data_IF_912187073847
#
_entry.id   IF_912187073847
#
_cell.length_a   1.000
_cell.length_b   1.000
_cell.length_c   1.000
_cell.angle_alpha   90.00
_cell.angle_beta   90.00
_cell.angle_gamma   90.00
#
_symmetry.space_group_name_H-M   'P 1'
#
loop_
_entity.id
_entity.type
_entity.pdbx_description
1 polymer ?
#
# COMPACT_ATOMS: atom_id res chain seq x y z
N UNK A 1 -49.76 11.71 -91.31
CA UNK A 1 -49.31 12.68 -90.10
C UNK A 1 -49.18 11.66 -88.89
N UNK A 2 -47.95 12.00 -88.15
CA UNK A 2 -47.59 10.89 -86.80
C UNK A 2 -48.58 10.81 -85.82
N UNK A 3 -49.01 9.71 -84.98
CA UNK A 3 -49.14 9.70 -83.64
C UNK A 3 -47.82 8.96 -82.88
N UNK A 4 -47.56 9.49 -82.14
CA UNK A 4 -46.06 9.65 -81.53
C UNK A 4 -47.04 8.72 -80.47
N UNK A 5 -45.91 7.40 -80.18
CA UNK A 5 -46.13 6.70 -78.72
C UNK A 5 -44.93 7.23 -77.40
N UNK A 6 -45.51 7.98 -76.43
CA UNK A 6 -44.34 8.04 -75.40
C UNK A 6 -44.50 6.47 -74.31
N UNK A 7 -43.04 6.15 -74.65
CA UNK A 7 -42.54 4.96 -73.74
C UNK A 7 -42.50 5.62 -72.13
N UNK A 8 -42.67 5.00 -71.49
CA UNK A 8 -42.59 5.50 -70.02
C UNK A 8 -41.34 4.72 -69.38
N UNK A 9 -40.03 4.71 -69.50
CA UNK A 9 -39.07 3.91 -68.79
C UNK A 9 -39.50 3.81 -67.40
N UNK A 10 -39.62 3.48 -66.50
CA UNK A 10 -39.85 2.76 -65.51
C UNK A 10 -37.85 2.49 -64.89
N UNK A 11 -37.48 3.43 -63.58
CA UNK A 11 -36.24 3.34 -63.16
C UNK A 11 -36.60 2.66 -61.56
N UNK A 12 -36.29 1.22 -61.80
CA UNK A 12 -36.18 0.59 -61.02
C UNK A 12 -35.01 0.53 -59.69
N UNK A 13 -34.72 1.28 -58.76
CA UNK A 13 -33.90 2.01 -58.03
C UNK A 13 -33.58 0.66 -57.11
N UNK A 14 -32.56 -0.26 -57.53
CA UNK A 14 -32.43 -1.28 -56.66
C UNK A 14 -31.71 -1.18 -54.76
N UNK A 15 -32.81 -1.35 -54.03
CA UNK A 15 -32.23 -0.74 -52.89
C UNK A 15 -31.47 -2.05 -52.37
N UNK A 16 -29.82 -1.54 -52.30
CA UNK A 16 -28.61 -2.66 -51.67
C UNK A 16 -29.61 -2.55 -50.21
N UNK A 17 -29.74 -3.79 -49.27
CA UNK A 17 -29.91 -3.86 -48.14
C UNK A 17 -29.03 -3.06 -47.62
N UNK A 18 -29.47 -1.76 -46.35
CA UNK A 18 -28.54 -1.32 -45.58
C UNK A 18 -28.23 -2.43 -44.60
N UNK A 19 -26.62 -2.34 -44.13
CA UNK A 19 -26.04 -3.44 -43.16
C UNK A 19 -26.94 -2.87 -41.98
N UNK A 20 -27.70 -3.82 -41.18
CA UNK A 20 -28.29 -3.75 -40.30
C UNK A 20 -27.22 -3.15 -39.15
N UNK A 21 -26.52 -2.01 -38.45
CA UNK A 21 -25.91 -1.86 -37.68
C UNK A 21 -26.04 -2.29 -36.43
N UNK A 22 -25.21 -3.52 -35.88
CA UNK A 22 -25.70 -4.38 -34.44
C UNK A 22 -25.26 -3.18 -33.79
N UNK A 23 -26.54 -2.72 -32.99
CA UNK A 23 -26.12 -1.90 -31.60
C UNK A 23 -25.75 -2.93 -31.08
N UNK A 24 -24.12 -2.80 -31.01
CA UNK A 24 -23.11 -3.84 -29.81
C UNK A 24 -23.73 -3.52 -27.69
N UNK A 25 -24.54 -4.47 -27.51
CA UNK A 25 -24.91 -4.16 -26.02
C UNK A 25 -23.59 -3.98 -25.45
N UNK A 26 -24.20 -2.68 -24.34
CA UNK A 26 -23.50 -2.63 -23.31
C UNK A 26 -23.23 -4.24 -22.56
N UNK A 27 -21.84 -4.38 -22.72
CA UNK A 27 -21.92 -5.77 -22.00
C UNK A 27 -21.61 -5.63 -20.19
N UNK A 28 -22.53 -6.46 -19.41
CA UNK A 28 -22.72 -6.61 -18.44
C UNK A 28 -21.64 -7.02 -17.31
N UNK A 29 -20.33 -7.31 -17.81
CA UNK A 29 -19.16 -7.82 -17.15
C UNK A 29 -18.11 -7.34 -18.34
N UNK A 30 -17.07 -7.34 -17.58
CA UNK A 30 -15.45 -7.76 -18.68
C UNK A 30 -14.38 -8.92 -17.74
N UNK A 31 -14.28 -9.89 -18.96
CA UNK A 31 -13.20 -10.81 -18.09
C UNK A 31 -12.00 -10.55 -18.65
N UNK A 32 -11.03 -11.01 -17.53
CA UNK A 32 -9.79 -10.60 -17.83
C UNK A 32 -8.70 -12.11 -17.10
N UNK A 33 -8.04 -12.46 -17.75
CA UNK A 33 -6.88 -13.51 -17.54
C UNK A 33 -5.73 -12.59 -17.53
N UNK A 34 -4.79 -13.15 -15.99
CA UNK A 34 -3.81 -12.26 -16.05
C UNK A 34 -2.70 -13.30 -14.99
N UNK A 35 -1.45 -12.98 -14.49
CA UNK A 35 -0.66 -13.45 -13.86
C UNK A 35 -0.01 -12.60 -12.46
N UNK A 36 1.01 -12.71 -11.50
CA UNK A 36 1.65 -11.67 -10.57
C UNK A 36 0.09 -11.63 -9.88
N UNK A 37 1.17 -10.09 -8.96
CA UNK A 37 0.44 -9.76 -8.17
C UNK A 37 0.89 -8.38 -7.59
N UNK A 38 0.25 -7.35 -7.54
CA UNK A 38 1.07 -5.87 -7.18
C UNK A 38 1.69 -5.53 -8.21
N UNK A 39 2.52 -4.42 -8.24
CA UNK A 39 2.89 -3.28 -9.11
C UNK A 39 3.94 -3.56 -9.86
N UNK A 40 4.77 -4.75 -9.49
CA UNK A 40 5.78 -5.27 -10.20
C UNK A 40 7.40 -4.88 -10.25
N UNK A 41 7.43 -3.32 -9.32
CA UNK A 41 9.00 -3.04 -8.87
C UNK A 41 9.54 -3.38 -7.97
N UNK A 42 10.66 -3.52 -8.34
CA UNK A 42 11.58 -4.07 -7.46
C UNK A 42 11.64 -5.34 -7.04
N UNK A 43 11.96 -5.12 -6.02
CA UNK A 43 11.74 -7.02 -5.04
C UNK A 43 10.81 -7.86 -5.32
N UNK A 44 11.08 -8.93 -5.89
CA UNK A 44 9.46 -9.70 -5.91
C UNK A 44 9.52 -10.75 -4.67
N UNK A 45 8.47 -10.89 -3.48
CA UNK A 45 8.58 -11.32 -2.40
C UNK A 45 8.52 -12.83 -2.93
N UNK A 46 7.57 -13.20 -3.61
CA UNK A 46 8.02 -14.64 -3.95
C UNK A 46 9.17 -15.04 -4.63
N UNK A 47 10.08 -14.20 -5.23
CA UNK A 47 11.22 -14.06 -5.93
C UNK A 47 12.16 -14.55 -4.62
N UNK A 48 12.09 -13.34 -3.99
CA UNK A 48 12.94 -13.67 -2.95
C UNK A 48 12.55 -14.73 -2.16
N UNK A 49 11.39 -15.36 -1.81
CA UNK A 49 10.94 -16.79 -1.20
C UNK A 49 11.85 -18.04 -2.21
N UNK A 50 11.79 -18.28 -3.23
CA UNK A 50 12.29 -18.72 -4.34
C UNK A 50 14.09 -18.95 -4.17
N UNK A 51 14.59 -17.50 -4.48
CA UNK A 51 15.95 -17.91 -3.99
C UNK A 51 16.53 -17.95 -2.87
N UNK A 52 15.81 -17.37 -1.31
CA UNK A 52 16.49 -18.22 -0.28
C UNK A 52 16.18 -19.72 -0.26
N UNK A 53 15.04 -20.34 -0.75
CA UNK A 53 15.07 -21.64 -0.76
C UNK A 53 16.22 -22.46 -1.74
N UNK A 54 16.65 -21.42 -2.51
CA UNK A 54 17.89 -21.88 -3.23
C UNK A 54 19.05 -21.29 -2.44
N UNK A 55 19.15 -21.22 -1.26
CA UNK A 55 20.45 -20.62 -0.09
C UNK A 55 20.63 -19.32 -0.91
N UNK A 56 20.30 -18.35 -1.39
CA UNK A 56 20.76 -16.99 -1.53
C UNK A 56 20.61 -16.30 -0.19
N UNK A 57 21.89 -15.70 0.11
CA UNK A 57 21.67 -14.38 1.34
C UNK A 57 20.44 -13.17 1.11
N UNK A 58 20.51 -12.94 2.29
CA UNK A 58 19.36 -11.72 2.23
C UNK A 58 20.19 -10.77 1.08
N UNK A 59 21.39 -10.45 0.90
CA UNK A 59 22.14 -9.24 0.15
C UNK A 59 22.28 -10.14 -0.94
N UNK A 60 22.14 -11.29 -1.72
CA UNK A 60 22.02 -11.54 -3.57
C UNK A 60 20.66 -11.14 -3.43
N UNK A 61 19.51 -11.40 -2.79
CA UNK A 61 18.59 -11.23 -3.32
C UNK A 61 18.16 -9.91 -3.65
N UNK A 62 18.74 -8.79 -2.36
CA UNK A 62 18.46 -7.65 -2.88
C UNK A 62 19.30 -7.02 -3.88
N UNK A 63 20.52 -7.43 -3.94
CA UNK A 63 21.44 -6.74 -5.12
C UNK A 63 20.83 -7.56 -6.54
N UNK A 64 20.14 -8.27 -6.40
CA UNK A 64 19.38 -9.05 -7.71
C UNK A 64 18.26 -8.15 -8.08
N UNK A 65 17.54 -7.81 -7.32
CA UNK A 65 16.77 -6.83 -7.76
C UNK A 65 16.33 -5.48 -7.40
N UNK A 66 17.68 -4.82 -6.53
CA UNK A 66 18.04 -3.91 -6.92
C UNK A 66 19.63 -3.36 -7.50
N UNK A 67 19.67 -3.02 -8.92
CA UNK A 67 20.93 -3.61 -9.74
C UNK A 67 21.49 -1.96 -9.25
N UNK A 68 23.04 -2.34 -9.58
CA UNK A 68 23.98 -1.22 -9.44
C UNK A 68 23.83 -0.54 -8.10
N UNK A 69 22.97 -1.45 -6.56
CA UNK A 69 23.42 -0.63 -5.10
C UNK A 69 24.48 -1.24 -4.27
N UNK A 70 24.34 -0.92 -3.38
CA UNK A 70 25.23 -1.18 -2.27
C UNK A 70 24.64 -1.47 -1.04
N UNK A 71 24.82 -2.61 -0.51
CA UNK A 71 24.54 -2.79 1.14
C UNK A 71 25.48 -1.82 2.39
N UNK A 72 24.94 -0.80 2.98
CA UNK A 72 26.07 -0.23 3.87
C UNK A 72 25.31 -0.61 5.01
N UNK A 73 26.20 -0.53 5.97
CA UNK A 73 25.56 -0.34 7.35
C UNK A 73 25.77 0.82 7.60
N UNK A 74 24.41 1.81 8.28
CA UNK A 74 24.27 2.89 8.36
C UNK A 74 23.44 3.35 9.54
N UNK A 75 23.52 4.61 10.24
CA UNK A 75 22.60 4.96 11.37
C UNK A 75 21.20 4.98 10.71
N UNK A 76 20.14 4.54 11.69
CA UNK A 76 19.00 4.23 11.53
C UNK A 76 18.02 4.41 12.64
N UNK A 77 19.06 4.71 13.64
CA UNK A 77 18.14 4.93 14.82
C UNK A 77 17.74 6.28 15.19
N UNK A 78 16.87 6.37 14.25
CA UNK A 78 15.96 7.45 14.61
C UNK A 78 14.06 7.44 14.51
N UNK A 79 13.87 8.69 14.52
CA UNK A 79 12.53 8.30 15.01
C UNK A 79 11.63 8.60 13.46
N UNK A 80 10.75 7.84 13.52
CA UNK A 80 9.51 7.96 12.46
C UNK A 80 8.33 8.26 12.88
N UNK A 81 7.30 9.05 12.20
CA UNK A 81 6.13 9.01 12.22
C UNK A 81 5.09 8.20 11.37
N UNK A 82 4.25 7.28 11.73
CA UNK A 82 3.49 6.43 11.09
C UNK A 82 2.33 6.89 11.16
N UNK A 83 1.96 7.24 10.30
CA UNK A 83 -0.17 7.21 10.15
C UNK A 83 -0.48 6.18 10.31
N UNK A 84 -1.37 5.88 11.97
CA UNK A 84 -1.75 5.34 11.91
C UNK A 84 -3.53 4.95 12.56
N UNK A 85 -3.97 6.02 11.96
CA UNK A 85 -5.24 6.32 11.72
C UNK A 85 -5.34 7.65 10.93
N UNK A 86 -6.01 7.75 9.71
CA UNK A 86 -5.74 9.04 8.56
C UNK A 86 -7.48 9.17 8.30
N UNK A 87 -7.62 10.52 8.70
CA UNK A 87 -9.07 11.29 8.00
C UNK A 87 -10.29 10.81 8.98
N UNK A 88 -9.67 10.96 10.17
CA UNK A 88 -10.55 10.05 11.06
C UNK A 88 -11.89 10.82 11.85
N UNK A 89 -12.86 10.94 12.14
CA UNK A 89 -13.97 11.83 13.06
C UNK A 89 -13.75 11.27 14.45
N UNK A 90 -13.41 9.69 14.48
CA UNK A 90 -13.44 9.42 15.80
C UNK A 90 -12.23 8.37 16.19
N UNK A 91 -12.43 7.96 17.01
CA UNK A 91 -11.29 6.84 17.17
C UNK A 91 -11.71 6.04 19.05
N UNK A 92 -10.84 5.40 19.13
CA UNK A 92 -11.25 4.90 20.04
C UNK A 92 -10.20 4.04 20.94
N UNK A 93 -9.95 4.39 22.13
CA UNK A 93 -8.37 3.82 22.84
C UNK A 93 -8.48 2.96 24.42
N UNK A 94 -8.53 1.50 23.92
CA UNK A 94 -8.52 0.86 24.80
C UNK A 94 -7.36 0.34 25.75
N UNK A 95 -7.31 -0.03 27.02
CA UNK A 95 -5.99 0.03 27.78
C UNK A 95 -6.16 -1.89 28.52
N UNK A 96 -5.46 -2.66 28.56
CA UNK A 96 -5.88 -3.86 29.39
C UNK A 96 -4.72 -4.16 30.13
N UNK A 97 -3.32 -3.54 30.35
CA UNK A 97 -2.62 -4.41 31.02
C UNK A 97 -2.88 -3.69 32.44
N UNK A 98 -3.21 -4.18 33.16
CA UNK A 98 -3.85 -3.67 34.96
C UNK A 98 -2.52 -2.62 35.77
N UNK A 99 -1.47 -3.32 35.46
CA UNK A 99 -0.13 -2.18 36.26
C UNK A 99 0.37 -0.98 35.11
N UNK A 100 -0.21 -1.03 33.83
CA UNK A 100 0.45 0.02 33.12
C UNK A 100 0.07 1.41 33.65
N UNK A 101 0.74 2.15 33.24
CA UNK A 101 1.06 3.93 33.52
C UNK A 101 0.73 4.20 31.85
N UNK A 102 -0.29 5.31 32.08
CA UNK A 102 -1.02 5.82 30.75
C UNK A 102 -1.23 7.05 30.62
N UNK A 103 -0.29 8.03 30.23
CA UNK A 103 -0.42 9.34 30.56
C UNK A 103 -0.62 10.55 28.98
N UNK A 104 -1.33 11.19 29.43
CA UNK A 104 -1.75 12.58 28.33
C UNK A 104 -1.42 13.47 28.37
N UNK A 105 -0.51 14.07 27.04
CA UNK A 105 0.12 15.40 27.42
C UNK A 105 -0.33 16.00 26.18
N UNK A 106 -0.37 17.80 26.46
CA UNK A 106 -0.45 18.67 25.49
C UNK A 106 0.80 18.70 24.51
N UNK A 107 0.54 19.24 22.92
CA UNK A 107 1.41 19.20 22.31
C UNK A 107 2.46 20.50 22.84
N UNK A 108 2.29 21.10 23.60
CA UNK A 108 2.72 22.74 24.29
C UNK A 108 3.96 22.34 25.50
N UNK A 109 3.48 20.99 26.13
CA UNK A 109 4.16 20.67 27.30
C UNK A 109 4.15 19.32 27.23
N UNK A 110 5.69 18.61 26.39
CA UNK A 110 5.63 17.41 26.98
C UNK A 110 6.51 16.56 27.92
N UNK A 111 6.27 18.09 28.78
CA UNK A 111 7.16 17.15 30.21
C UNK A 111 6.07 16.67 31.20
N UNK A 112 4.71 17.46 31.78
CA UNK A 112 3.81 17.46 32.50
C UNK A 112 2.59 16.74 32.07
N UNK A 113 1.92 15.53 32.55
CA UNK A 113 1.02 15.34 31.95
C UNK A 113 -0.21 16.05 32.48
N UNK A 114 -1.04 16.14 31.62
CA UNK A 114 -2.37 16.72 31.39
C UNK A 114 -3.38 15.79 31.90
N UNK A 115 -3.16 14.90 31.98
CA UNK A 115 -4.54 13.53 32.64
C UNK A 115 -3.53 12.20 32.86
N UNK A 116 -4.08 11.30 34.01
CA UNK A 116 -3.57 9.85 33.69
C UNK A 116 -4.78 8.82 33.64
N UNK A 117 -4.68 7.81 32.43
CA UNK A 117 -5.83 7.10 32.01
C UNK A 117 -5.51 5.97 32.76
N UNK A 118 -6.71 5.49 33.31
CA UNK A 118 -6.67 4.30 34.26
C UNK A 118 -6.58 2.83 33.25
N UNK A 119 -5.82 1.64 33.86
CA UNK A 119 -5.80 0.66 32.91
C UNK A 119 -7.28 0.04 33.10
N UNK A 120 -7.63 -0.64 31.93
CA UNK A 120 -9.22 -1.28 31.75
C UNK A 120 -9.74 0.15 31.40
N UNK A 121 -9.45 1.11 31.26
CA UNK A 121 -10.84 1.96 30.58
C UNK A 121 -10.67 2.21 28.94
N UNK A 122 -11.55 2.59 28.62
CA UNK A 122 -12.21 3.22 27.17
C UNK A 122 -12.40 4.54 27.04
N UNK A 123 -11.29 4.98 26.21
CA UNK A 123 -11.24 6.61 25.95
C UNK A 123 -12.13 6.81 24.75
N UNK A 124 -12.91 7.63 24.46
CA UNK A 124 -13.37 8.04 23.06
C UNK A 124 -12.89 9.35 22.82
N UNK A 125 -12.16 9.50 21.10
CA UNK A 125 -11.20 10.53 20.55
C UNK A 125 -12.40 10.81 19.51
N UNK A 126 -12.72 12.11 19.77
CA UNK A 126 -14.13 12.39 18.66
C UNK A 126 -13.58 14.41 18.21
N UNK A 127 -13.81 14.34 16.95
CA UNK A 127 -13.68 15.51 16.91
C UNK A 127 -14.97 16.25 17.00
N UNK A 128 -14.65 17.64 17.66
CA UNK A 128 -15.61 18.84 17.82
C UNK A 128 -15.26 19.90 17.24
N UNK A 129 -15.86 20.03 15.91
CA UNK A 129 -15.22 21.31 15.03
C UNK A 129 -14.25 20.93 14.22
N UNK A 130 -12.76 21.95 15.08
CA UNK A 130 -11.66 21.47 14.68
C UNK A 130 -11.26 21.43 15.70
N UNK A 131 -11.15 21.26 16.75
CA UNK A 131 -10.58 20.32 17.74
C UNK A 131 -10.49 18.82 18.25
N UNK A 132 -10.08 18.05 18.68
CA UNK A 132 -10.37 16.60 19.16
C UNK A 132 -10.43 16.92 21.00
N UNK A 133 -11.40 16.58 20.86
CA UNK A 133 -12.04 15.78 22.49
C UNK A 133 -11.80 14.54 22.56
N UNK A 134 -10.75 14.51 24.22
CA UNK A 134 -10.70 13.02 24.65
C UNK A 134 -11.71 13.13 25.71
N UNK A 135 -12.83 11.92 25.24
CA UNK A 135 -13.58 11.60 27.06
C UNK A 135 -13.75 10.47 27.66
N UNK A 136 -13.75 9.90 28.73
CA UNK A 136 -13.54 8.82 29.85
C UNK A 136 -13.93 9.38 30.74
N UNK A 137 -14.73 7.99 31.72
CA UNK A 137 -15.17 8.22 33.03
C UNK A 137 -14.81 9.63 33.85
N UNK A 138 -13.47 10.10 33.66
CA UNK A 138 -13.26 11.39 34.67
C UNK A 138 -12.01 12.31 33.62
N UNK A 139 -12.14 12.27 32.09
CA UNK A 139 -11.48 12.49 31.30
C UNK A 139 -12.37 13.33 30.38
N UNK A 140 -12.32 14.92 29.88
CA UNK A 140 -12.68 15.70 28.89
C UNK A 140 -11.39 16.31 28.81
N UNK A 141 -10.83 16.44 27.79
CA UNK A 141 -10.16 17.24 27.63
C UNK A 141 -10.16 17.90 25.96
N UNK A 142 -10.16 18.64 25.62
CA UNK A 142 -10.52 19.26 24.04
C UNK A 142 -9.29 20.16 23.94
N UNK A 143 -8.37 19.87 22.41
CA UNK A 143 -7.22 21.19 22.06
C UNK A 143 -7.28 20.43 20.44
N UNK A 144 -6.24 20.89 19.82
CA UNK A 144 -6.07 20.44 18.55
C UNK A 144 -4.94 19.30 18.51
N UNK A 145 -4.29 19.47 19.51
CA UNK A 145 -3.17 18.07 19.76
C UNK A 145 -2.91 17.42 20.89
N UNK A 146 -2.99 15.94 20.93
CA UNK A 146 -2.46 15.72 22.09
C UNK A 146 -1.48 14.49 22.04
N UNK A 147 -0.82 14.24 22.97
CA UNK A 147 0.63 13.03 23.45
C UNK A 147 -0.08 12.27 23.73
N UNK A 148 -0.20 10.54 23.79
CA UNK A 148 0.08 9.52 24.67
C UNK A 148 0.64 8.66 24.86
N UNK A 149 1.21 8.52 25.50
CA UNK A 149 2.55 7.87 26.17
C UNK A 149 1.86 6.83 27.03
N UNK A 150 2.64 5.07 27.17
CA UNK A 150 2.19 4.34 28.06
C UNK A 150 3.53 3.46 28.32
N UNK A 151 3.47 3.08 29.78
CA UNK A 151 4.53 2.45 30.18
C UNK A 151 5.59 1.57 29.59
N UNK A 152 7.09 1.30 29.83
CA UNK A 152 7.58 0.52 29.15
C UNK A 152 7.85 0.67 27.59
N UNK A 153 7.32 1.99 27.45
CA UNK A 153 8.14 2.15 26.12
C UNK A 153 9.58 3.27 25.88
N UNK A 154 9.92 3.90 25.32
CA UNK A 154 10.89 5.24 25.41
C UNK A 154 10.70 6.38 25.58
N UNK A 155 9.41 6.83 25.64
CA UNK A 155 8.90 7.72 25.88
C UNK A 155 8.52 7.52 27.44
N UNK A 156 8.05 6.38 27.96
CA UNK A 156 7.50 6.12 29.38
C UNK A 156 7.91 4.87 30.02
N UNK A 157 9.62 5.08 30.96
CA UNK A 157 9.76 4.14 31.26
C UNK A 157 8.33 3.58 32.57
N UNK A 158 8.80 2.15 32.64
CA UNK A 158 8.01 1.45 33.22
C UNK A 158 7.77 -0.33 32.99
N UNK A 159 6.85 -0.74 33.42
CA UNK A 159 6.36 -1.99 33.08
C UNK A 159 6.09 -2.07 31.86
N UNK A 160 6.59 -3.46 30.72
CA UNK A 160 6.07 -3.51 29.64
C UNK A 160 4.26 -3.22 29.63
N UNK A 161 3.60 -2.61 28.94
CA UNK A 161 2.58 -2.33 28.72
C UNK A 161 2.33 -2.25 26.80
N UNK A 162 0.54 -2.64 26.37
CA UNK A 162 0.57 -2.26 25.23
C UNK A 162 -0.67 -1.38 25.58
N UNK A 163 -1.36 -0.90 24.20
CA UNK A 163 -2.80 -0.07 23.70
C UNK A 163 -3.46 -0.65 22.75
N UNK A 164 -4.49 -0.74 22.47
CA UNK A 164 -5.11 -0.70 21.85
C UNK A 164 -5.84 0.50 20.75
N UNK A 165 -6.02 0.93 19.38
CA UNK A 165 -6.33 1.93 18.51
C UNK A 165 -7.60 1.08 18.12
N UNK A 166 -8.62 1.57 18.36
CA UNK A 166 -9.64 1.31 17.61
C UNK A 166 -10.60 2.63 16.74
N UNK A 167 -10.69 1.68 15.89
CA UNK A 167 -10.90 2.67 14.33
C UNK A 167 -12.17 1.94 13.49
N UNK A 168 -13.08 2.23 13.84
CA UNK A 168 -14.59 1.78 13.42
C UNK A 168 -14.81 0.66 14.20
N UNK A 169 -14.21 -0.67 13.88
CA UNK A 169 -14.83 -2.12 14.47
C UNK A 169 -13.49 -2.29 14.69
N UNK A 170 -12.30 -1.88 13.72
CA UNK A 170 -10.98 -2.48 14.01
C UNK A 170 -10.30 -1.92 15.33
N UNK A 171 -9.99 -2.97 16.03
CA UNK A 171 -8.65 -2.71 16.95
C UNK A 171 -7.21 -2.83 16.71
N UNK A 172 -6.56 -1.98 16.69
CA UNK A 172 -4.98 -2.57 16.70
C UNK A 172 -4.35 -2.17 17.81
N UNK A 173 -3.58 -3.52 18.42
CA UNK A 173 -2.32 -3.14 19.41
C UNK A 173 -0.96 -2.75 19.25
N UNK A 174 -0.67 -1.91 19.58
CA UNK A 174 0.96 -0.97 19.95
C UNK A 174 1.55 -1.22 21.17
N UNK A 175 2.34 -2.07 20.91
CA UNK A 175 4.13 -2.30 22.14
C UNK A 175 4.59 -1.23 22.02
N UNK A 176 4.85 -0.70 21.31
CA UNK A 176 5.93 0.67 20.99
C UNK A 176 5.33 2.13 20.90
N UNK A 177 6.02 3.01 21.10
CA UNK A 177 6.69 4.20 20.64
C UNK A 177 5.49 4.99 21.36
N UNK A 178 4.86 5.92 21.02
CA UNK A 178 3.72 7.50 21.73
C UNK A 178 2.80 7.50 20.51
N UNK A 179 1.54 7.89 20.94
CA UNK A 179 0.49 8.14 19.73
C UNK A 179 0.26 9.81 19.67
N UNK A 180 0.18 10.31 19.03
CA UNK A 180 0.46 11.96 18.71
C UNK A 180 -1.31 11.74 17.99
N UNK A 181 -1.97 13.16 18.27
CA UNK A 181 -3.29 12.94 18.23
C UNK A 181 -3.49 14.23 17.13
N UNK A 182 -3.53 14.58 16.34
CA UNK A 182 -3.21 16.09 15.39
C UNK A 182 -4.71 16.29 14.97
N UNK A 183 -5.80 17.58 15.10
CA UNK A 183 -6.35 18.07 14.08
C UNK A 183 -5.70 18.40 12.72
N UNK A 184 -6.10 18.10 11.63
CA UNK A 184 -5.41 18.47 10.61
C UNK A 184 -6.93 18.52 10.08
N UNK A 185 -6.59 20.47 9.11
CA UNK A 185 -7.35 20.86 8.39
C UNK A 185 -6.89 21.07 6.88
N UNK A 186 -8.00 20.41 5.86
CA UNK A 186 -8.38 20.47 4.82
C UNK A 186 -9.32 21.44 4.36
N UNK A 187 -8.80 22.30 3.67
CA UNK A 187 -10.09 23.35 3.79
C UNK A 187 -11.42 23.20 4.47
N UNK A 188 -12.24 23.04 4.05
CA UNK A 188 -13.42 23.69 5.18
C UNK A 188 -13.79 22.34 6.39
N UNK A 189 -13.26 20.98 6.11
CA UNK A 189 -13.29 19.96 6.39
C UNK A 189 -12.24 19.63 7.71
N UNK A 190 -11.98 19.55 8.86
CA UNK A 190 -11.31 18.76 9.65
C UNK A 190 -11.40 17.35 10.15
N UNK A 191 -9.98 16.73 10.49
CA UNK A 191 -10.30 15.30 10.32
C UNK A 191 -9.22 15.32 11.77
N UNK A 192 -8.87 14.24 12.35
CA UNK A 192 -7.90 13.92 13.54
C UNK A 192 -7.11 12.52 12.45
N UNK A 193 -5.67 13.12 12.78
CA UNK A 193 -4.91 11.92 12.29
C UNK A 193 -4.19 11.58 13.37
N UNK A 194 -3.54 10.45 13.27
CA UNK A 194 -2.70 9.79 14.57
C UNK A 194 -1.81 8.56 14.05
N UNK A 195 -0.69 9.48 14.86
CA UNK A 195 0.38 8.42 14.46
C UNK A 195 1.18 8.38 15.65
N UNK A 196 2.02 7.17 15.28
CA UNK A 196 2.71 6.02 16.33
C UNK A 196 4.19 7.10 15.67
N UNK A 197 5.26 7.47 16.84
CA UNK A 197 6.36 7.30 16.74
C UNK A 197 6.91 6.88 17.69
N UNK A 198 7.86 5.95 16.66
CA UNK A 198 8.54 4.60 16.41
C UNK A 198 10.17 5.10 16.35
N UNK A 199 11.06 4.10 16.57
CA UNK A 199 12.52 3.90 16.14
C UNK A 199 12.18 3.28 15.26
N UNK A 200 12.88 3.76 14.12
CA UNK A 200 12.88 2.84 12.92
C UNK A 200 14.19 1.59 13.18
N UNK A 201 15.17 1.94 13.95
CA UNK A 201 16.12 1.09 14.37
C UNK A 201 15.03 -0.84 14.27
N UNK A 202 14.39 -0.47 15.27
CA UNK A 202 13.34 -1.55 15.51
C UNK A 202 12.24 -1.61 15.80
N UNK A 203 11.73 -0.78 16.58
CA UNK A 203 10.68 -0.45 17.13
C UNK A 203 9.38 -0.29 15.85
N UNK A 204 9.37 0.39 15.04
CA UNK A 204 9.24 -0.10 13.43
C UNK A 204 8.78 -0.94 12.60
N UNK A 205 10.07 -1.86 12.42
CA UNK A 205 10.46 -2.50 12.13
C UNK A 205 9.50 -4.04 12.31
N UNK A 206 9.47 -4.26 13.69
CA UNK A 206 8.87 -5.16 14.12
C UNK A 206 7.39 -5.47 13.98
N UNK A 207 6.67 -4.14 13.58
CA UNK A 207 6.02 -4.21 12.94
C UNK A 207 5.18 -4.13 11.49
N UNK A 208 6.31 -4.56 10.90
CA UNK A 208 6.17 -4.66 9.05
C UNK A 208 5.55 -6.39 9.15
N UNK A 209 4.14 -6.06 8.20
CA UNK A 209 3.33 -6.99 8.04
C UNK A 209 3.16 -7.61 6.18
N UNK A 210 4.48 -7.12 5.91
CA UNK A 210 4.51 -7.14 4.12
C UNK A 210 4.47 -8.81 3.78
N UNK A 211 5.06 -9.69 4.76
CA UNK A 211 5.46 -10.54 4.26
C UNK A 211 4.78 -12.02 5.31
N UNK A 212 4.70 -13.46 4.97
CA UNK A 212 4.54 -13.87 6.02
C UNK A 212 5.60 -14.49 6.80
N UNK A 213 5.73 -15.08 7.75
CA UNK A 213 6.82 -14.54 8.76
C UNK A 213 7.14 -16.85 8.98
N UNK A 214 6.50 -16.95 7.94
CA UNK A 214 6.98 -19.10 8.06
C UNK A 214 7.70 -18.71 6.84
N UNK A 215 8.54 -17.67 6.43
CA UNK A 215 9.10 -17.98 4.78
C UNK A 215 10.84 -18.14 5.52
N UNK A 216 11.26 -18.51 4.37
CA UNK A 216 12.79 -18.71 5.20
C UNK A 216 13.90 -17.06 5.45
N UNK A 217 14.33 -17.24 6.40
CA UNK A 217 15.18 -16.33 7.35
C UNK A 217 15.15 -15.41 6.22
N UNK A 218 16.14 -15.96 5.01
CA UNK A 218 17.15 -14.90 4.36
C UNK A 218 16.39 -13.77 3.06
N UNK A 219 14.90 -14.40 2.94
CA UNK A 219 13.72 -13.69 2.71
C UNK A 219 12.73 -12.51 3.37
N UNK A 220 12.77 -13.17 4.70
CA UNK A 220 12.59 -12.25 5.75
C UNK A 220 13.65 -11.06 5.74
N UNK A 221 15.03 -11.27 5.89
CA UNK A 221 16.20 -10.64 6.57
C UNK A 221 15.88 -9.32 4.97
N UNK A 222 15.67 -9.83 3.78
CA UNK A 222 16.02 -8.69 2.13
C UNK A 222 14.15 -8.08 2.90
N UNK A 223 13.41 -8.44 3.16
CA UNK A 223 12.16 -7.44 3.23
C UNK A 223 12.35 -6.71 4.58
N UNK A 224 12.78 -6.90 5.61
CA UNK A 224 13.14 -6.19 6.26
C UNK A 224 14.28 -5.19 6.37
N UNK A 225 15.55 -5.32 5.29
CA UNK A 225 16.45 -4.49 4.84
C UNK A 225 15.65 -3.30 3.90
N UNK A 226 15.19 -3.80 2.85
CA UNK A 226 14.12 -3.51 1.88
C UNK A 226 13.14 -2.55 2.76
N UNK A 227 12.42 -3.10 4.20
CA UNK A 227 11.33 -1.96 4.52
C UNK A 227 12.00 -0.98 5.11
N UNK A 228 13.55 -0.97 5.94
CA UNK A 228 14.10 -0.16 6.72
C UNK A 228 14.33 0.85 5.61
N UNK A 229 15.25 0.29 4.71
CA UNK A 229 15.74 1.35 3.06
C UNK A 229 14.73 2.15 2.83
N UNK A 230 13.28 1.75 2.36
CA UNK A 230 12.02 2.86 2.31
C UNK A 230 11.83 3.63 3.00
N UNK A 231 11.76 3.35 4.61
CA UNK A 231 11.44 4.03 5.34
C UNK A 231 12.47 5.17 5.99
N UNK A 232 13.71 4.87 5.44
CA UNK A 232 14.86 6.03 6.31
C UNK A 232 14.78 6.53 4.45
N UNK A 233 14.11 6.03 3.33
CA UNK A 233 14.13 7.34 2.49
C UNK A 233 13.35 8.46 2.30
N UNK A 234 11.80 8.06 3.40
CA UNK A 234 10.88 8.64 3.50
C UNK A 234 11.12 10.02 4.64
N UNK A 235 11.80 8.86 5.70
CA UNK A 235 12.38 10.15 6.94
C UNK A 235 12.80 11.23 7.10
N UNK A 236 12.01 12.03 7.97
CA UNK A 236 12.44 13.89 8.19
C UNK A 236 11.78 14.58 7.41
N UNK A 237 10.45 14.15 6.38
CA UNK A 237 9.63 14.77 5.62
C UNK A 237 8.24 14.50 6.11
N UNK A 238 7.70 15.07 6.61
CA UNK A 238 6.74 15.51 7.53
C UNK A 238 5.98 15.94 6.78
N UNK A 239 4.45 14.75 5.70
CA UNK A 239 3.50 15.71 4.96
C UNK A 239 2.75 16.09 6.14
N UNK A 240 2.37 17.12 5.71
CA UNK A 240 1.26 18.07 6.48
C UNK A 240 0.15 17.68 6.85
N UNK A 241 -0.84 16.78 5.29
CA UNK A 241 -1.90 16.30 5.52
C UNK A 241 -2.21 14.73 5.89
N UNK A 242 -1.06 14.12 6.69
CA UNK A 242 -1.20 13.53 7.66
C UNK A 242 -0.79 13.10 8.47
N UNK A 243 0.00 14.51 8.99
CA UNK A 243 1.31 14.53 10.14
C UNK A 243 2.31 13.86 10.04
N UNK A 244 2.54 13.09 8.66
CA UNK A 244 3.78 11.81 9.20
C UNK A 244 4.72 11.28 8.21
N UNK A 245 5.84 10.93 8.18
CA UNK A 245 6.43 10.15 7.46
C UNK A 245 5.91 9.13 6.31
N UNK A 246 5.15 8.36 7.30
CA UNK A 246 5.02 6.96 6.67
C UNK A 246 3.05 6.68 6.87
N UNK A 247 2.63 5.76 5.71
CA UNK A 247 1.40 5.64 6.18
C UNK A 247 1.63 4.21 6.89
N UNK A 248 0.79 3.39 7.57
CA UNK A 248 0.68 2.04 8.08
C UNK A 248 -0.10 1.18 6.89
N UNK A 249 -0.77 1.95 5.52
CA UNK A 249 -1.17 1.39 4.91
C UNK A 249 -0.14 1.05 3.37
N UNK A 250 -0.67 0.15 2.32
CA UNK A 250 -0.14 -0.40 0.78
C UNK A 250 -0.08 1.17 0.70
N UNK A 251 -0.85 2.58 0.86
CA UNK A 251 0.14 3.84 0.55
C UNK A 251 1.74 3.94 0.45
N UNK A 252 1.91 3.37 1.75
CA UNK A 252 3.72 3.19 2.13
C UNK A 252 4.16 1.72 2.24
N UNK A 253 4.12 1.31 3.40
CA UNK A 253 4.20 0.15 4.29
C UNK A 253 3.26 -0.12 5.17
N UNK A 254 2.58 -1.49 5.26
CA UNK A 254 1.97 -2.46 5.79
C UNK A 254 2.34 -2.31 7.51
N UNK A 255 2.29 -1.33 7.52
CA UNK A 255 2.60 -1.38 9.60
C UNK A 255 1.36 -1.93 10.20
N UNK A 256 1.21 -2.84 10.73
CA UNK A 256 0.58 -3.90 11.44
C UNK A 256 0.36 -3.86 13.37
N UNK A 257 1.33 -2.93 13.85
CA UNK A 257 1.69 -2.93 15.47
C UNK A 257 2.30 -4.22 15.82
N UNK A 258 2.06 -4.49 16.82
CA UNK A 258 2.40 -5.48 17.53
C UNK A 258 1.90 -6.88 16.89
N UNK A 259 0.74 -6.98 16.48
CA UNK A 259 0.38 -8.56 16.36
C UNK A 259 1.19 -8.93 15.05
N UNK A 260 2.40 -8.45 14.29
CA UNK A 260 3.77 -9.03 13.97
C UNK A 260 4.41 -9.97 14.63
N UNK A 261 5.29 -9.13 15.91
CA UNK A 261 6.31 -9.97 16.82
C UNK A 261 4.82 -10.50 17.75
N UNK A 262 3.59 -10.63 18.09
CA UNK A 262 2.91 -11.41 18.62
C UNK A 262 2.28 -12.87 17.95
N UNK A 263 3.31 -12.80 16.37
CA UNK A 263 2.37 -14.14 16.18
C UNK A 263 2.80 -14.87 16.66
N UNK A 264 1.85 -16.17 17.19
CA UNK A 264 2.54 -17.27 17.50
C UNK A 264 2.76 -17.77 16.80
N UNK A 265 4.31 -18.85 17.15
CA UNK A 265 5.42 -19.40 16.86
C UNK A 265 6.05 -18.52 15.89
N UNK A 266 5.55 -17.79 14.91
CA UNK A 266 6.38 -16.97 14.21
C UNK A 266 6.92 -15.65 14.39
N UNK A 267 6.29 -14.94 15.43
CA UNK A 267 6.58 -13.31 15.88
C UNK A 267 8.03 -13.62 15.74
N UNK A 268 8.93 -14.83 16.59
CA UNK A 268 10.16 -14.94 17.00
C UNK A 268 11.15 -14.61 15.72
N UNK A 269 10.61 -15.40 14.78
CA UNK A 269 11.47 -15.62 13.69
C UNK A 269 11.65 -14.20 12.90
N UNK A 270 10.88 -13.42 12.77
CA UNK A 270 10.23 -12.26 12.36
C UNK A 270 11.06 -10.98 13.25
N UNK A 271 11.53 -11.15 14.57
CA UNK A 271 11.97 -10.35 15.53
C UNK A 271 13.50 -10.71 15.56
N UNK A 272 13.78 -11.79 14.92
CA UNK A 272 15.30 -12.69 14.60
C UNK A 272 15.91 -12.11 13.54
N UNK A 273 14.81 -12.02 12.24
CA UNK A 273 15.13 -11.47 11.03
C UNK A 273 15.14 -9.65 11.08
N UNK A 274 14.59 -9.12 11.78
CA UNK A 274 14.74 -7.48 12.27
C UNK A 274 16.40 -7.57 12.96
N UNK A 275 16.57 -8.27 14.17
CA UNK A 275 17.59 -8.41 14.84
C UNK A 275 19.04 -8.89 14.09
N UNK A 276 18.64 -9.48 13.53
CA UNK A 276 20.05 -10.45 12.63
C UNK A 276 20.50 -8.92 11.82
N UNK A 277 20.06 -7.90 10.98
CA UNK A 277 20.64 -6.93 10.05
C UNK A 277 20.78 -5.55 10.80
N UNK A 278 20.32 -5.75 12.07
CA UNK A 278 21.12 -5.21 13.07
C UNK A 278 22.65 -4.96 12.92
N UNK A 279 23.48 -3.97 13.26
CA UNK A 279 25.20 -4.16 13.15
C UNK A 279 25.24 -3.69 14.40
N UNK A 280 25.02 -2.43 15.22
CA UNK A 280 25.23 -2.13 16.08
C UNK A 280 23.95 -1.61 16.89
N UNK A 281 23.90 -1.13 18.15
CA UNK A 281 22.69 -0.25 18.55
C UNK A 281 21.73 0.75 18.01
N UNK A 282 22.86 1.30 16.78
CA UNK A 282 22.63 2.70 16.40
C UNK A 282 22.65 2.52 14.38
N UNK A 283 22.81 1.38 14.03
CA UNK A 283 23.62 0.92 12.86
C UNK A 283 22.58 -0.45 12.44
N UNK A 284 22.74 -0.25 10.80
CA UNK A 284 21.73 -1.36 10.46
C UNK A 284 22.11 -1.71 8.70
N UNK A 285 21.97 -2.31 8.13
CA UNK A 285 22.09 -2.99 7.17
C UNK A 285 20.81 -2.17 6.11
N UNK A 286 21.16 -1.85 5.10
CA UNK A 286 20.55 -0.08 4.38
C UNK A 286 21.14 -0.42 2.94
N UNK A 287 20.14 -0.29 2.02
CA UNK A 287 20.37 -0.56 0.45
C UNK A 287 21.09 1.27 0.20
N UNK A 288 21.86 1.60 -0.69
CA UNK A 288 22.44 2.54 -1.45
C UNK A 288 22.42 2.82 -2.66
N UNK A 289 22.23 3.72 -3.43
CA UNK A 289 22.72 4.09 -4.41
C UNK A 289 23.04 5.68 -4.68
N UNK A 290 24.34 5.79 -5.09
CA UNK A 290 25.17 6.94 -5.47
C UNK A 290 24.89 7.58 -3.94
N UNK A 291 25.24 7.08 -2.50
CA UNK A 291 25.41 7.74 -1.38
C UNK A 291 24.11 8.02 -0.51
N UNK A 292 22.41 7.52 -1.20
CA UNK A 292 21.37 7.74 -0.97
C UNK A 292 20.99 6.38 -0.72
N UNK A 293 20.37 6.28 0.74
CA UNK A 293 19.03 5.49 0.57
C UNK A 293 17.85 5.42 -0.73
N UNK A 294 17.68 4.04 -1.31
CA UNK A 294 16.83 4.16 -2.37
C UNK A 294 15.82 3.75 -1.50
N UNK A 295 15.02 4.08 -2.89
CA UNK A 295 13.07 3.91 -2.86
C UNK A 295 13.04 2.47 -3.03
N UNK A 296 13.47 1.28 -1.99
CA UNK A 296 12.84 0.11 -2.18
C UNK A 296 11.77 -0.49 -2.19
N UNK A 297 10.92 -0.45 -3.26
CA UNK A 297 9.82 -0.72 -3.49
C UNK A 297 9.87 -2.49 -3.59
N UNK A 298 9.19 -3.05 -3.41
CA UNK A 298 8.79 -4.70 -2.95
C UNK A 298 6.85 -4.82 -3.58
N UNK A 299 6.92 -5.79 -4.27
CA UNK A 299 5.38 -6.58 -4.35
C UNK A 299 5.47 -8.19 -4.30
N UNK A 300 3.90 -8.27 -4.38
CA UNK A 300 3.86 -10.12 -4.28
C UNK A 300 4.58 -10.93 -5.19
N UNK A 301 4.14 -10.82 -6.43
CA UNK A 301 4.70 -11.54 -7.20
C UNK A 301 4.80 -11.26 -8.90
N UNK A 302 5.21 -11.60 -9.40
CA UNK A 302 5.54 -10.98 -10.99
C UNK A 302 5.03 -12.59 -12.00
N UNK A 303 5.18 -12.43 -13.40
CA UNK A 303 4.02 -12.87 -13.98
C UNK A 303 5.61 -13.58 -14.61
N UNK A 304 6.95 -13.77 -14.19
CA UNK A 304 8.29 -14.25 -14.47
C UNK A 304 9.43 -13.00 -14.51
N UNK A 305 8.58 -11.64 -14.69
CA UNK A 305 9.75 -10.38 -14.54
C UNK A 305 9.47 -9.32 -14.08
N UNK A 306 10.32 -8.62 -13.38
CA UNK A 306 9.57 -7.55 -12.26
C UNK A 306 9.64 -6.92 -13.81
N UNK A 307 9.03 -5.52 -13.77
CA UNK A 307 8.55 -4.18 -14.55
C UNK A 307 9.64 -3.10 -13.69
N UNK A 308 10.31 -2.76 -14.85
CA UNK A 308 10.74 -1.19 -14.95
C UNK A 308 9.95 -0.19 -14.44
N UNK A 309 10.65 1.17 -13.31
CA UNK A 309 9.75 1.41 -12.30
C UNK A 309 9.33 3.03 -13.39
N UNK A 310 10.00 3.00 -14.78
CA UNK A 310 9.28 4.27 -15.69
C UNK A 310 7.90 3.60 -16.02
N UNK A 311 8.00 2.19 -16.36
CA UNK A 311 6.42 1.67 -17.26
C UNK A 311 5.22 2.12 -16.06
N UNK A 312 5.98 1.93 -15.09
CA UNK A 312 4.26 1.84 -14.09
C UNK A 312 4.51 2.83 -12.77
N UNK A 313 5.48 3.67 -12.87
CA UNK A 313 5.39 4.81 -11.91
C UNK A 313 5.69 6.52 -12.86
N UNK A 314 6.08 6.13 -14.03
CA UNK A 314 6.38 6.81 -14.91
C UNK A 314 8.05 8.33 -14.32
N UNK A 315 8.22 7.08 -13.99
CA UNK A 315 10.14 7.98 -13.13
C UNK A 315 10.81 6.71 -13.37
N UNK A 316 11.90 6.88 -14.04
CA UNK A 316 13.31 5.86 -14.09
C UNK A 316 13.67 6.07 -12.84
N UNK A 317 14.22 5.02 -11.85
CA UNK A 317 15.28 4.51 -11.81
C UNK A 317 16.25 3.91 -11.62
N UNK A 318 17.81 3.93 -11.78
CA UNK A 318 18.51 3.31 -12.23
C UNK A 318 19.08 1.80 -11.65
N UNK A 319 18.19 1.91 -10.16
CA UNK A 319 17.84 0.46 -9.97
C UNK A 319 17.51 -0.25 -9.38
N UNK A 320 16.75 -0.20 -10.77
CA UNK A 320 14.84 -0.60 -10.78
C UNK A 320 14.49 -0.71 -12.29
N UNK A 321 15.17 -1.57 -12.74
CA UNK A 321 15.34 -2.29 -14.03
C UNK A 321 14.16 -3.72 -13.96
N UNK A 322 13.73 -4.09 -14.84
CA UNK A 322 13.30 -5.55 -15.23
C UNK A 322 14.42 -6.37 -15.09
N UNK A 323 14.43 -7.23 -14.05
CA UNK A 323 15.09 -8.90 -13.73
C UNK A 323 13.99 -9.99 -14.33
N UNK A 324 14.55 -10.89 -14.74
CA UNK A 324 13.75 -12.52 -14.50
C UNK A 324 13.49 -12.95 -13.34
N UNK A 325 12.00 -13.57 -12.83
CA UNK A 325 11.92 -13.56 -11.95
C UNK A 325 10.82 -15.15 -12.08
N UNK A 326 11.23 -15.93 -12.31
CA UNK A 326 10.98 -17.47 -12.49
C UNK A 326 10.50 -18.21 -11.38
N UNK A 327 10.90 -17.71 -10.17
CA UNK A 327 10.09 -18.08 -9.16
C UNK A 327 8.45 -18.17 -8.89
N UNK A 328 8.38 -16.45 -9.24
CA UNK A 328 7.19 -16.01 -9.14
C UNK A 328 6.13 -16.50 -10.62
N UNK A 329 6.67 -18.00 -11.53
CA UNK A 329 5.91 -18.06 -12.45
C UNK A 329 6.05 -19.55 -12.24
N UNK A 330 6.37 -20.28 -11.04
CA UNK A 330 5.90 -21.39 -10.48
C UNK A 330 4.70 -21.43 -9.40
N UNK A 331 4.43 -22.69 -10.27
CA UNK A 331 2.32 -22.76 -9.57
C UNK A 331 2.84 -23.39 -8.24
N UNK A 332 3.73 -23.50 -7.81
CA UNK A 332 3.83 -24.39 -6.90
C UNK A 332 4.30 -23.55 -5.48
N UNK A 333 5.51 -22.37 -5.80
CA UNK A 333 5.75 -20.67 -5.03
C UNK A 333 4.77 -19.81 -5.42
N UNK A 334 4.05 -19.74 -6.33
CA UNK A 334 3.10 -18.89 -6.91
C UNK A 334 1.70 -19.01 -6.81
N UNK A 335 0.88 -20.25 -6.29
CA UNK A 335 -0.35 -20.77 -6.67
C UNK A 335 -1.15 -19.86 -6.95
N UNK A 336 -1.48 -18.97 -5.76
CA UNK A 336 -2.70 -18.48 -6.01
C UNK A 336 -2.98 -17.25 -7.51
N UNK A 337 -1.61 -16.68 -7.59
CA UNK A 337 -1.55 -15.81 -8.59
C UNK A 337 -0.69 -16.17 -9.93
N UNK A 338 0.26 -17.12 -10.03
CA UNK A 338 0.65 -17.87 -11.10
C UNK A 338 0.10 -17.56 -12.48
N UNK A 339 -1.40 -17.78 -12.14
CA UNK A 339 -2.56 -17.57 -13.02
C UNK A 339 -3.93 -17.30 -12.10
N UNK A 340 -4.44 -16.39 -13.02
CA UNK A 340 -5.36 -15.74 -12.38
C UNK A 340 -6.68 -15.06 -13.39
N UNK A 341 -7.94 -16.07 -13.50
CA UNK A 341 -9.17 -14.90 -14.01
C UNK A 341 -9.99 -14.28 -13.07
N UNK A 342 -10.47 -12.55 -13.76
CA UNK A 342 -11.36 -12.26 -12.71
C UNK A 342 -12.55 -11.77 -13.73
N UNK A 343 -13.61 -11.69 -13.45
CA UNK A 343 -14.83 -10.63 -13.80
C UNK A 343 -14.97 -9.68 -13.14
N UNK A 344 -15.32 -8.55 -13.62
CA UNK A 344 -15.33 -7.47 -13.37
C UNK A 344 -16.43 -6.49 -13.85
N UNK A 345 -17.48 -6.12 -12.87
CA UNK A 345 -19.04 -5.34 -13.49
C UNK A 345 -18.87 -4.68 -13.89
N UNK A 346 -19.68 -4.20 -14.98
CA UNK A 346 -19.51 -3.06 -15.91
C UNK A 346 -19.69 -1.83 -15.47
N UNK A 347 -20.05 -1.46 -14.16
CA UNK A 347 -20.22 -0.07 -13.04
C UNK A 347 -18.78 0.15 -12.62
N UNK A 348 -18.07 -1.08 -11.95
CA UNK A 348 -16.92 -1.13 -11.76
C UNK A 348 -15.65 -0.11 -13.10
N UNK A 349 -15.91 -0.47 -13.80
CA UNK A 349 -15.28 -0.63 -15.26
C UNK A 349 -15.55 1.46 -15.56
N UNK A 350 -16.81 1.42 -15.69
CA UNK A 350 -17.01 2.40 -16.05
C UNK A 350 -16.80 3.57 -14.81
N UNK A 351 -16.60 3.70 -13.58
CA UNK A 351 -16.41 4.31 -12.62
C UNK A 351 -14.62 4.57 -12.70
N UNK A 352 -14.51 3.60 -12.97
CA UNK A 352 -12.34 3.42 -13.41
C UNK A 352 -12.57 4.66 -14.77
N UNK A 353 -13.10 4.57 -15.43
CA UNK A 353 -12.89 5.36 -16.86
C UNK A 353 -13.73 6.61 -16.71
N UNK A 354 -14.30 6.74 -15.51
CA UNK A 354 -15.41 7.79 -15.50
C UNK A 354 -16.37 8.38 -16.32
N UNK A 355 -16.82 6.96 -17.08
CA UNK A 355 -18.01 6.98 -18.54
C UNK A 355 -19.37 6.65 -17.75
N UNK A 356 -20.32 7.31 -18.12
CA UNK A 356 -21.54 6.75 -17.53
C UNK A 356 -21.89 5.37 -18.18
N UNK A 357 -21.18 4.40 -18.84
CA UNK A 357 -20.90 3.19 -19.71
C UNK A 357 -19.33 2.54 -20.09
N UNK A 358 -19.31 1.10 -20.19
CA UNK A 358 -18.07 0.93 -21.19
C UNK A 358 -18.89 0.36 -22.08
N UNK A 359 -19.16 -0.26 -23.66
CA UNK A 359 -19.24 -0.51 -24.46
C UNK A 359 -17.90 -1.47 -24.78
N UNK A 360 -16.98 -1.35 -25.04
CA UNK A 360 -16.12 -2.04 -25.39
C UNK A 360 -14.31 -1.53 -24.68
N UNK A 361 -13.62 -2.61 -23.98
CA UNK A 361 -12.38 -2.28 -24.04
C UNK A 361 -11.20 -2.96 -24.67
N UNK A 362 -9.91 -1.85 -24.87
CA UNK A 362 -8.82 -2.08 -25.91
C UNK A 362 -7.59 -2.15 -24.97
N UNK A 363 -7.13 -2.77 -25.06
CA UNK A 363 -5.09 -2.45 -24.50
C UNK A 363 -4.84 -1.76 -25.31
N UNK A 364 -4.29 -0.63 -25.48
CA UNK A 364 -3.41 0.19 -26.34
C UNK A 364 -2.25 -0.03 -26.36
N UNK A 365 -1.25 -0.13 -25.11
CA UNK A 365 0.24 -0.54 -25.14
C UNK A 365 0.07 -1.79 -24.46
N UNK A 366 1.69 -2.28 -24.14
CA UNK A 366 2.00 -3.20 -23.22
C UNK A 366 3.48 -2.88 -23.14
N UNK A 367 4.03 -3.26 -22.18
CA UNK A 367 5.52 -3.23 -21.58
C UNK A 367 6.32 -4.30 -22.53
N UNK A 368 7.69 -4.58 -22.53
CA UNK A 368 8.48 -5.63 -23.37
C UNK A 368 8.35 -6.78 -21.83
N UNK A 369 7.31 -6.74 -20.81
CA UNK A 369 7.47 -7.81 -20.06
C UNK A 369 5.53 -8.09 -20.14
N UNK A 370 5.69 -7.51 -20.43
CA UNK A 370 3.87 -8.00 -21.18
C UNK A 370 2.74 -6.91 -19.84
N UNK A 371 3.25 -5.99 -18.88
CA UNK A 371 2.26 -5.07 -18.19
C UNK A 371 1.55 -4.11 -19.35
N UNK A 372 0.47 -4.33 -18.95
CA UNK A 372 -0.37 -3.10 -19.83
C UNK A 372 -0.16 -1.76 -19.17
N UNK A 373 0.51 -1.36 -20.07
CA UNK A 373 0.76 0.46 -19.92
C UNK A 373 -0.14 1.62 -20.34
N UNK A 374 -1.28 1.22 -21.43
CA UNK A 374 -2.39 1.94 -21.45
C UNK A 374 -3.46 0.88 -22.39
N UNK A 375 -4.63 1.23 -21.43
CA UNK A 375 -5.77 0.66 -21.87
C UNK A 375 -6.81 2.09 -22.32
N UNK A 376 -7.58 1.65 -22.91
CA UNK A 376 -8.85 2.71 -23.68
C UNK A 376 -9.96 2.08 -23.46
N UNK A 377 -10.81 2.22 -22.37
CA UNK A 377 -12.50 2.55 -22.30
C UNK A 377 -13.30 3.36 -22.97
N UNK A 378 -13.94 2.70 -24.23
CA UNK A 378 -15.10 3.01 -24.89
C UNK A 378 -16.65 3.00 -24.72
N UNK A 379 -17.69 4.70 -24.43
CA UNK A 379 -18.90 4.41 -23.86
C UNK A 379 -19.72 3.97 -25.34
N UNK A 380 -20.93 3.67 -25.18
CA UNK A 380 -22.13 3.73 -25.75
C UNK A 380 -22.07 4.48 -27.23
N UNK A 381 -21.62 6.12 -26.56
CA UNK A 381 -21.94 7.48 -27.18
C UNK A 381 -21.02 7.65 -27.93
N UNK A 382 -19.24 6.59 -27.94
CA UNK A 382 -18.26 6.41 -28.28
C UNK A 382 -17.11 7.57 -28.12
N UNK A 383 -17.56 7.74 -27.05
CA UNK A 383 -16.58 8.50 -26.13
C UNK A 383 -15.43 7.51 -25.60
N UNK A 384 -14.17 8.02 -25.76
CA UNK A 384 -13.08 7.07 -25.57
C UNK A 384 -12.47 8.01 -24.42
N UNK A 385 -12.05 7.34 -23.34
CA UNK A 385 -11.07 7.21 -22.45
C UNK A 385 -10.08 6.51 -22.20
N UNK A 386 -8.85 7.45 -21.87
CA UNK A 386 -7.58 6.22 -21.51
C UNK A 386 -6.69 6.42 -20.75
N UNK A 387 -6.58 5.54 -19.70
CA UNK A 387 -6.01 5.12 -18.80
C UNK A 387 -4.67 4.47 -18.85
N UNK A 388 -3.54 4.85 -17.68
CA UNK A 388 -2.77 3.73 -17.58
C UNK A 388 -3.19 2.63 -16.85
N UNK A 389 -2.20 1.43 -17.21
CA UNK A 389 -2.88 0.59 -17.12
C UNK A 389 -2.71 0.34 -15.37
N UNK A 390 -1.53 0.56 -14.51
CA UNK A 390 -1.61 0.42 -13.19
C UNK A 390 -3.36 1.42 -12.41
N UNK A 391 -3.42 2.56 -13.18
CA UNK A 391 -4.19 3.20 -12.68
C UNK A 391 -6.04 2.36 -13.04
N UNK A 392 -6.10 1.60 -13.77
CA UNK A 392 -6.95 1.09 -14.34
C UNK A 392 -6.78 -0.12 -13.52
N UNK A 393 -5.93 -1.14 -13.20
CA UNK A 393 -5.45 -2.20 -12.25
C UNK A 393 -6.20 -1.70 -10.95
N UNK A 394 -5.64 -0.61 -10.07
CA UNK A 394 -6.18 -0.33 -9.10
C UNK A 394 -7.64 0.19 -8.73
N UNK A 395 -8.23 0.98 -9.55
CA UNK A 395 -9.63 1.31 -9.82
C UNK A 395 -10.23 0.03 -9.83
N UNK A 396 -9.87 -1.18 -10.41
CA UNK A 396 -10.79 -2.38 -11.00
C UNK A 396 -10.57 -3.58 -9.99
N UNK A 397 -9.21 -2.96 -8.83
CA UNK A 397 -8.82 -3.91 -8.07
C UNK A 397 -8.33 -5.46 -8.56
N UNK A 398 -7.68 -5.45 -9.84
CA UNK A 398 -7.39 -6.30 -10.41
C UNK A 398 -5.95 -6.84 -9.48
N UNK A 399 -5.78 -7.84 -9.71
CA UNK A 399 -4.04 -8.80 -8.83
C UNK A 399 -2.63 -7.47 -9.56
N UNK A 400 -2.91 -7.93 -10.92
CA UNK A 400 -1.98 -6.97 -11.54
C UNK A 400 -1.85 -6.01 -13.18
N UNK A 401 -0.94 -5.08 -13.65
CA UNK A 401 -0.97 -4.99 -15.45
C UNK A 401 -1.03 -5.94 -15.76
N UNK A 402 -0.72 -7.30 -15.22
CA UNK A 402 -0.37 -8.47 -16.30
C UNK A 402 -1.37 -9.47 -16.70
N UNK A 403 -2.44 -8.31 -17.70
CA UNK A 403 -3.44 -9.51 -18.36
C UNK A 403 -3.70 -8.85 -19.22
N UNK A 404 -4.40 -9.78 -19.99
CA UNK A 404 -5.35 -9.51 -20.97
C UNK A 404 -7.20 -9.44 -21.12
N UNK A 405 -7.42 -9.39 -22.22
CA UNK A 405 -9.39 -9.21 -22.06
C UNK A 405 -9.73 -10.43 -22.81
N UNK A 406 -10.83 -11.15 -22.30
CA UNK A 406 -11.18 -12.69 -22.49
C UNK A 406 -12.27 -12.09 -23.45
#
# INVERSE_FOLDING_TARGET
MFKSKAALLLLVFALAPLSTAQASTVPASFSFHGSGYGHGVGMSQIGARGMALESATAESILTYYYQGTTIEAVRDAIELRVNVGHLLQSATIKTDTASSEILLFSALDTVTPIARIVPGSQISVSLQGNLIQFLGSNLNLTGSQFILRWSGTRYLPGTASSIFLGIGKTFTQYRYGQLNFTAVRSGKISNIEITNSLNLHDEYLYGIGEMPTSWPAAALQAQVIASRTYALSKAGKIRAICDCDLYATSLDQAFIGYAKEAEPRYGTLWRSAVDSTTVDSVTARTIFYNGKPISAFFFSSSNGFTEAAANVFGTAFPYLNSVPDAWSASAVLNKRYVDWTRSITQKVVAAAFLLPDVQRLRIISESPTGTVTKIQGISSTGKKVTLKGETFRSRCKLPSAWFELL
#
